data_IF_854721145360
#
_entry.id   IF_854721145360
#
_cell.length_a   1.000
_cell.length_b   1.000
_cell.length_c   1.000
_cell.angle_alpha   90.00
_cell.angle_beta   90.00
_cell.angle_gamma   90.00
#
_symmetry.space_group_name_H-M   'P 1'
#
loop_
_entity.id
_entity.type
_entity.pdbx_description
1 polymer ?
#
# COMPACT_ATOMS: atom_id res chain seq x y z
N UNK A 1 -5.75 -25.84 -29.68
CA UNK A 1 -6.79 -25.43 -28.54
C UNK A 1 -6.65 -25.24 -27.37
N UNK A 2 -6.08 -24.16 -27.29
CA UNK A 2 -6.50 -22.88 -27.24
C UNK A 2 -7.78 -22.72 -26.07
N UNK A 3 -7.34 -21.84 -25.05
CA UNK A 3 -8.25 -20.63 -24.44
C UNK A 3 -7.38 -19.95 -23.21
N UNK A 4 -6.41 -19.01 -23.32
CA UNK A 4 -6.71 -17.77 -22.96
C UNK A 4 -6.49 -17.39 -21.63
N UNK A 5 -4.82 -16.90 -20.92
CA UNK A 5 -4.92 -16.04 -19.82
C UNK A 5 -4.79 -14.52 -20.68
N UNK A 6 -5.77 -14.19 -19.83
CA UNK A 6 -6.21 -12.58 -20.59
C UNK A 6 -5.39 -11.60 -19.70
N UNK A 7 -4.52 -11.55 -19.58
CA UNK A 7 -3.26 -10.74 -18.77
C UNK A 7 -4.33 -9.32 -19.38
N UNK A 8 -4.69 -8.42 -19.16
CA UNK A 8 -5.14 -7.17 -19.57
C UNK A 8 -3.84 -6.40 -19.23
N UNK A 9 -3.31 -6.27 -20.21
CA UNK A 9 -2.00 -4.88 -20.67
C UNK A 9 -2.53 -3.46 -20.67
N UNK A 10 -2.22 -3.07 -20.19
CA UNK A 10 -2.69 -1.25 -20.57
C UNK A 10 -2.07 -0.59 -19.23
N UNK A 11 -0.90 -0.39 -18.60
CA UNK A 11 -0.35 0.58 -18.01
C UNK A 11 0.65 1.01 -17.42
N UNK A 12 1.88 0.39 -17.48
CA UNK A 12 3.24 1.37 -16.29
C UNK A 12 2.92 2.47 -16.65
N UNK A 13 2.36 3.19 -15.50
CA UNK A 13 2.89 4.28 -14.99
C UNK A 13 3.47 3.94 -14.08
N UNK A 14 4.99 4.28 -14.59
CA UNK A 14 5.84 4.85 -13.28
C UNK A 14 5.70 6.11 -12.93
N UNK A 15 5.12 6.96 -11.86
CA UNK A 15 5.01 8.09 -11.81
C UNK A 15 6.32 7.82 -10.19
N UNK A 16 7.29 8.12 -10.91
CA UNK A 16 8.72 8.68 -10.15
C UNK A 16 8.27 10.73 -9.97
N UNK A 17 7.84 10.78 -8.55
CA UNK A 17 7.73 12.08 -8.67
C UNK A 17 8.98 12.20 -7.04
N UNK A 18 10.50 12.76 -7.28
CA UNK A 18 11.19 12.68 -6.50
C UNK A 18 11.06 14.20 -6.60
N UNK A 19 11.03 14.91 -5.41
CA UNK A 19 11.77 16.13 -5.31
C UNK A 19 11.37 16.95 -4.05
N UNK A 20 12.64 15.45 -3.08
CA UNK A 20 13.01 16.31 -1.81
C UNK A 20 14.81 16.85 -2.05
N UNK A 21 14.58 18.05 -1.31
CA UNK A 21 16.32 19.22 -1.86
C UNK A 21 16.96 17.55 -0.69
N UNK A 22 17.80 17.98 -1.30
CA UNK A 22 19.11 17.19 -0.53
C UNK A 22 19.79 17.26 1.09
N UNK A 23 18.81 18.55 1.81
CA UNK A 23 18.83 18.80 2.75
C UNK A 23 17.69 17.98 3.88
N UNK A 24 16.70 17.85 3.42
CA UNK A 24 15.77 16.89 3.39
C UNK A 24 16.03 15.71 3.74
N UNK A 25 16.78 14.94 3.16
CA UNK A 25 17.57 13.82 3.36
C UNK A 25 18.50 13.69 4.57
N UNK A 26 19.55 14.75 5.17
CA UNK A 26 20.02 14.49 6.30
C UNK A 26 19.56 14.64 7.34
N UNK A 27 18.20 15.12 7.41
CA UNK A 27 17.25 15.06 8.87
C UNK A 27 16.96 13.79 9.46
N UNK A 28 16.86 12.61 8.43
CA UNK A 28 15.88 11.40 9.04
C UNK A 28 17.41 10.82 9.45
N UNK A 29 17.58 10.12 11.10
CA UNK A 29 17.97 9.94 11.61
C UNK A 29 17.84 7.99 11.23
N UNK A 30 19.47 8.01 10.84
CA UNK A 30 19.31 6.71 10.42
C UNK A 30 18.87 5.13 11.35
N UNK A 31 17.87 4.68 10.64
CA UNK A 31 16.98 3.62 11.48
C UNK A 31 16.01 3.07 10.17
N UNK A 32 16.88 2.00 9.83
CA UNK A 32 16.04 1.12 8.71
C UNK A 32 14.82 1.25 8.86
N UNK A 33 13.68 1.70 7.65
CA UNK A 33 12.57 1.54 7.50
C UNK A 33 12.22 1.54 6.54
N UNK A 34 11.39 -0.07 6.92
CA UNK A 34 10.87 -0.66 5.66
C UNK A 34 9.57 -0.07 5.08
N UNK A 35 9.25 -0.22 3.91
CA UNK A 35 8.13 -0.01 3.17
C UNK A 35 7.03 -1.00 2.81
N UNK A 36 5.68 -0.47 3.05
CA UNK A 36 4.80 -1.89 2.97
C UNK A 36 3.91 -0.93 1.38
N UNK A 37 3.92 -1.54 0.64
CA UNK A 37 2.72 -0.92 -0.89
C UNK A 37 1.39 -1.82 0.17
N UNK A 38 0.53 -1.67 -0.15
CA UNK A 38 -0.51 -2.16 -0.28
C UNK A 38 -1.26 -1.80 -1.93
N UNK A 39 -1.92 -2.63 -2.20
CA UNK A 39 -3.22 -2.42 -3.15
C UNK A 39 -4.23 -3.14 -3.46
N UNK A 40 -5.61 -2.84 -3.93
CA UNK A 40 -6.65 -3.19 -3.08
C UNK A 40 -7.27 -3.48 -5.39
N UNK A 41 -7.93 -4.87 -5.46
CA UNK A 41 -8.03 -5.13 -6.87
C UNK A 41 -9.80 -5.47 -6.48
N UNK A 42 -10.58 -5.42 -7.18
CA UNK A 42 -12.16 -5.47 -7.26
C UNK A 42 -12.64 -6.25 -8.66
N UNK A 43 -13.40 -7.51 -8.20
CA UNK A 43 -13.76 -8.32 -9.39
C UNK A 43 -15.59 -8.51 -8.81
N UNK A 44 -16.29 -8.01 -9.80
CA UNK A 44 -17.88 -8.28 -9.76
C UNK A 44 -17.76 -9.57 -10.66
N UNK A 45 -17.18 -9.87 -11.46
CA UNK A 45 -17.15 -10.95 -11.97
C UNK A 45 -16.88 -12.11 -11.11
N UNK A 46 -16.33 -12.05 -10.53
CA UNK A 46 -15.51 -13.21 -9.31
C UNK A 46 -16.24 -13.00 -7.62
N UNK A 47 -17.45 -11.77 -7.77
CA UNK A 47 -17.69 -11.76 -6.46
C UNK A 47 -16.98 -11.29 -5.47
N UNK A 48 -15.65 -10.84 -5.07
CA UNK A 48 -14.58 -11.33 -4.52
C UNK A 48 -13.77 -9.32 -4.71
N UNK A 49 -12.92 -8.87 -3.78
CA UNK A 49 -11.95 -8.14 -3.47
C UNK A 49 -10.46 -8.88 -3.19
N UNK A 50 -9.47 -8.01 -3.70
CA UNK A 50 -7.95 -9.05 -3.59
C UNK A 50 -7.05 -7.79 -2.40
N UNK A 51 -6.50 -8.11 -1.56
CA UNK A 51 -5.53 -6.91 -1.18
C UNK A 51 -4.05 -7.51 -1.18
N UNK A 52 -3.93 -7.03 -1.78
CA UNK A 52 -1.85 -6.92 -2.42
C UNK A 52 -1.38 -6.16 -1.05
N UNK A 53 -0.07 -7.03 -0.26
CA UNK A 53 0.85 -6.56 0.46
C UNK A 53 1.99 -6.85 -0.12
N UNK A 54 3.10 -5.82 -0.08
CA UNK A 54 4.70 -6.00 -0.37
C UNK A 54 5.32 -4.98 0.60
N UNK A 55 6.51 -6.18 1.13
CA UNK A 55 7.08 -4.83 2.20
C UNK A 55 8.34 -5.17 1.52
N UNK A 56 9.00 -3.94 1.31
CA UNK A 56 10.80 -4.04 0.56
C UNK A 56 11.53 -2.82 2.12
N UNK A 57 12.74 -3.33 1.71
CA UNK A 57 13.65 -2.31 2.19
C UNK A 57 13.71 -1.10 1.60
N UNK A 58 14.92 -0.37 1.98
CA UNK A 58 15.14 0.95 1.65
C UNK A 58 15.94 1.26 0.67
N UNK A 59 16.68 0.23 -0.04
CA UNK A 59 16.75 0.13 -1.49
C UNK A 59 15.62 -0.33 -1.66
N UNK A 60 14.64 -0.89 -1.58
CA UNK A 60 12.93 -1.16 -2.35
C UNK A 60 13.47 -2.74 -2.97
N UNK A 61 14.15 -3.20 -2.47
CA UNK A 61 14.25 -4.85 -2.51
C UNK A 61 12.89 -5.53 -1.63
N UNK A 62 12.35 -6.74 -2.85
CA UNK A 62 11.47 -7.44 -2.03
C UNK A 62 12.00 -8.37 -0.91
N UNK A 63 11.24 -8.21 0.51
CA UNK A 63 11.18 -8.70 1.93
C UNK A 63 9.79 -9.77 1.69
N UNK A 64 8.99 -9.02 1.73
CA UNK A 64 7.74 -10.25 1.60
C UNK A 64 6.56 -9.56 1.30
N UNK A 65 5.60 -10.42 0.45
CA UNK A 65 4.22 -10.18 0.45
C UNK A 65 3.29 -10.82 0.69
N UNK A 66 2.39 -10.04 0.68
CA UNK A 66 0.99 -11.40 1.27
C UNK A 66 -0.61 -10.79 0.32
N UNK A 67 -1.35 -11.65 0.03
CA UNK A 67 -2.61 -12.08 -0.56
C UNK A 67 -3.85 -12.11 0.57
N UNK A 68 -4.52 -11.17 0.42
CA UNK A 68 -5.94 -11.32 1.09
C UNK A 68 -6.79 -11.75 -0.31
N UNK A 69 -7.85 -12.15 0.13
CA UNK A 69 -8.96 -12.42 -0.16
C UNK A 69 -10.33 -11.79 0.29
N UNK A 70 -11.26 -10.85 -0.27
CA UNK A 70 -12.48 -10.39 0.84
C UNK A 70 -13.62 -11.20 -0.23
N UNK A 71 -14.60 -12.01 0.31
CA UNK A 71 -15.87 -12.27 -0.49
C UNK A 71 -16.67 -12.36 0.64
N UNK A 72 -17.99 -12.12 0.59
CA UNK A 72 -18.25 -10.97 -0.92
C UNK A 72 -17.51 -10.44 -1.12
N UNK A 73 -17.72 -9.53 -1.93
CA UNK A 73 -17.51 -8.12 -3.02
C UNK A 73 -17.77 -7.17 -1.81
N UNK A 74 -17.12 -6.60 -1.58
CA UNK A 74 -17.20 -5.24 -1.20
C UNK A 74 -17.24 -3.98 -1.55
N UNK A 75 -17.69 -2.77 -1.34
CA UNK A 75 -17.38 -1.69 -2.29
C UNK A 75 -15.96 -1.24 -2.19
N UNK A 76 -15.77 -0.26 -3.12
CA UNK A 76 -14.54 -0.04 -3.13
C UNK A 76 -13.73 0.88 -2.00
N UNK A 77 -14.58 1.37 -1.54
CA UNK A 77 -14.38 2.43 -0.58
C UNK A 77 -14.25 1.52 0.54
N UNK A 78 -14.81 0.44 0.91
CA UNK A 78 -14.68 -0.65 2.20
C UNK A 78 -13.32 -1.20 2.09
N UNK A 79 -12.99 -1.94 0.62
CA UNK A 79 -11.83 -2.38 0.11
C UNK A 79 -10.64 -1.36 0.33
N UNK A 80 -10.49 -0.64 0.24
CA UNK A 80 -9.81 0.81 0.19
C UNK A 80 -9.33 1.03 1.63
N UNK A 81 -10.22 1.35 2.27
CA UNK A 81 -9.72 0.74 3.94
C UNK A 81 -9.66 -0.17 4.95
N UNK A 82 -9.95 -1.55 4.02
CA UNK A 82 -9.60 -2.61 4.66
C UNK A 82 -7.89 -2.58 4.36
N UNK A 83 -7.78 -2.85 3.35
CA UNK A 83 -6.09 -2.60 2.75
C UNK A 83 -5.26 -2.51 3.84
N UNK A 84 -5.11 -0.82 4.43
CA UNK A 84 -4.25 -0.56 5.08
C UNK A 84 -4.47 -1.24 6.49
N UNK A 85 -5.68 -1.36 7.13
CA UNK A 85 -5.99 -2.27 8.32
C UNK A 85 -5.66 -3.98 8.27
N UNK A 86 -5.61 -4.69 7.23
CA UNK A 86 -5.23 -6.28 7.71
C UNK A 86 -3.71 -5.64 7.34
N UNK A 87 -3.04 -4.51 6.62
CA UNK A 87 -1.25 -4.43 7.21
C UNK A 87 -1.18 -4.46 7.89
N UNK A 88 -1.70 -3.62 9.36
CA UNK A 88 -1.12 -3.11 10.16
C UNK A 88 -1.64 -4.28 11.47
N UNK A 89 -2.25 -5.51 10.49
CA UNK A 89 -2.76 -6.88 11.74
C UNK A 89 -1.23 -7.81 11.07
N UNK A 90 -1.24 -7.87 9.91
CA UNK A 90 0.00 -8.85 9.44
C UNK A 90 1.16 -7.83 9.92
N UNK A 91 1.43 -7.06 10.04
CA UNK A 91 2.59 -6.92 10.22
C UNK A 91 3.10 -6.40 11.86
N UNK A 92 1.76 -6.27 12.38
CA UNK A 92 1.84 -7.16 14.01
C UNK A 92 2.12 -8.32 14.43
N UNK A 93 1.52 -9.22 13.27
CA UNK A 93 1.35 -11.01 13.36
C UNK A 93 2.98 -11.11 13.04
N UNK A 94 3.07 -10.82 12.01
CA UNK A 94 5.27 -10.47 11.89
C UNK A 94 6.09 -9.97 13.18
N UNK A 95 5.81 -9.16 13.56
CA UNK A 95 6.75 -8.58 15.22
C UNK A 95 7.30 -7.92 14.32
N UNK A 96 7.27 -6.98 12.46
CA UNK A 96 8.01 -6.10 12.33
C UNK A 96 7.70 -4.27 12.67
N UNK A 97 8.74 -3.80 12.91
CA UNK A 97 9.01 -2.49 13.50
C UNK A 97 9.22 -1.69 12.41
N UNK A 98 9.12 -0.39 12.27
CA UNK A 98 9.61 0.84 11.44
C UNK A 98 9.18 0.84 10.18
N UNK A 99 7.97 0.28 10.36
CA UNK A 99 7.17 -0.12 8.35
C UNK A 99 6.29 1.34 8.22
N UNK A 100 7.06 1.91 7.16
CA UNK A 100 6.16 2.76 6.58
C UNK A 100 4.87 2.30 5.56
N UNK A 101 3.46 2.63 6.07
CA UNK A 101 2.27 1.97 4.88
C UNK A 101 2.04 2.97 3.65
N UNK A 102 2.41 2.53 2.38
CA UNK A 102 2.43 3.56 1.40
C UNK A 102 0.72 2.76 0.65
N UNK A 103 -0.39 3.73 0.75
CA UNK A 103 -1.79 3.27 0.29
C UNK A 103 -2.11 4.65 -0.65
N UNK A 104 -2.96 4.07 -1.82
CA UNK A 104 -3.15 4.93 -3.17
C UNK A 104 -4.39 5.44 -2.77
N UNK A 105 -5.04 5.41 -1.91
CA UNK A 105 -5.90 5.88 -1.52
C UNK A 105 -6.28 7.25 -1.34
N UNK A 106 -6.50 8.45 -1.58
CA UNK A 106 -6.12 9.41 -0.50
C UNK A 106 -7.85 9.90 0.41
N UNK A 107 -8.96 9.12 0.18
CA UNK A 107 -9.51 9.43 0.96
C UNK A 107 -9.45 9.00 2.34
N UNK A 108 -8.80 7.53 2.11
CA UNK A 108 -8.08 6.79 3.47
C UNK A 108 -7.43 7.84 4.36
N UNK A 109 -5.92 8.26 3.29
CA UNK A 109 -5.25 9.29 3.95
C UNK A 109 -5.58 10.59 4.63
N UNK A 110 -6.68 10.98 4.29
CA UNK A 110 -7.59 12.20 4.27
C UNK A 110 -8.03 11.67 5.58
N UNK A 111 -8.70 10.89 5.89
CA UNK A 111 -9.13 10.18 6.97
C UNK A 111 -8.27 10.08 8.44
N UNK A 112 -7.75 9.12 8.16
CA UNK A 112 -6.51 8.90 9.24
C UNK A 112 -5.50 10.56 9.74
N UNK A 113 -5.36 11.44 8.85
CA UNK A 113 -4.70 12.76 8.97
C UNK A 113 -5.63 13.63 9.80
N UNK A 114 -6.97 13.51 9.21
CA UNK A 114 -7.84 14.18 9.81
C UNK A 114 -8.10 13.92 11.51
N UNK A 115 -8.07 12.51 11.71
CA UNK A 115 -8.15 11.82 13.29
C UNK A 115 -7.59 12.24 13.72
N UNK A 116 -5.97 12.09 13.80
CA UNK A 116 -4.79 12.09 14.21
C UNK A 116 -4.09 13.31 15.50
N UNK A 117 -4.89 14.86 14.56
CA UNK A 117 -4.59 15.58 15.69
C UNK A 117 -3.02 16.28 15.33
N UNK A 118 -1.84 15.71 15.37
CA UNK A 118 -0.63 15.89 15.44
C UNK A 118 0.57 14.85 14.56
N UNK A 119 1.25 15.23 13.47
CA UNK A 119 2.47 14.71 13.11
C UNK A 119 2.61 13.36 12.48
N UNK A 120 1.40 12.66 12.45
CA UNK A 120 1.63 11.18 11.14
C UNK A 120 2.17 11.86 9.56
N UNK A 121 3.31 11.73 9.65
CA UNK A 121 3.33 12.31 7.56
C UNK A 121 3.28 11.04 6.93
N UNK A 122 2.31 10.96 6.66
CA UNK A 122 1.92 10.22 5.26
C UNK A 122 2.55 10.96 4.04
N UNK A 123 3.38 10.51 2.89
CA UNK A 123 3.82 11.60 2.58
C UNK A 123 2.69 10.84 0.88
N UNK A 124 1.61 11.64 0.54
CA UNK A 124 1.25 11.92 -0.69
C UNK A 124 2.09 12.36 -1.69
N UNK A 125 2.00 11.01 -2.35
CA UNK A 125 2.87 12.00 -3.94
C UNK A 125 1.65 11.75 -4.87
N UNK A 126 1.31 13.27 -5.23
CA UNK A 126 0.62 13.67 -6.14
C UNK A 126 1.50 13.66 -7.48
#
# INVERSE_FOLDING_TARGET
MRTELNLYTGATIACKWYNRTAEQRRRKRASWRLKCYVDDSFSTSRNRAGIDMCIRDEEEWYVLSKTLRITPLCSVKVGEALGPYHTMLWINDIQLTNVNIEVDSKEVIDYYVRNRGDSTEFSLIY
#
